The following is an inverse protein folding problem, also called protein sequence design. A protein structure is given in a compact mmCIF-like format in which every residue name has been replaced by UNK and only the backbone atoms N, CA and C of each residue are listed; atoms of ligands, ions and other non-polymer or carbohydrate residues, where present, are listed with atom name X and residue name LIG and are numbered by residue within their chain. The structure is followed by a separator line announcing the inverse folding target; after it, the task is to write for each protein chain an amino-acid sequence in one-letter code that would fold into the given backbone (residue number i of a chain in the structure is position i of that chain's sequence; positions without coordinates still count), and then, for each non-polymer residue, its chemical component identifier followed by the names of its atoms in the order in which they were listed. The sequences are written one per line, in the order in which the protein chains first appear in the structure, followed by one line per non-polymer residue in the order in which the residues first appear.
data_IF_433640416394
#
_entry.id   IF_433640416394
#
_cell.length_a   1.000
_cell.length_b   1.000
_cell.length_c   1.000
_cell.angle_alpha   90.00
_cell.angle_beta   90.00
_cell.angle_gamma   90.00
#
_symmetry.space_group_name_H-M   'P 1'
#
loop_
_entity.id
_entity.type
_entity.pdbx_description
1 polymer ?
#
# COMPACT_ATOMS: atom_id res chain seq x y z
N UNK A 1 -40.89 -3.30 1.62
CA UNK A 1 -39.84 -2.94 1.28
C UNK A 1 -39.73 -1.35 0.99
N UNK A 2 -39.60 -0.05 1.59
CA UNK A 2 -39.06 1.11 0.72
C UNK A 2 -39.10 1.22 -0.43
N UNK A 3 -39.70 2.09 -1.84
CA UNK A 3 -39.37 1.87 -3.33
C UNK A 3 -37.54 1.99 -3.28
N UNK A 4 -36.99 2.95 -2.52
CA UNK A 4 -35.39 2.48 -2.66
C UNK A 4 -34.88 1.33 -1.92
N UNK A 5 -35.21 0.54 -1.45
CA UNK A 5 -34.71 -0.70 -1.55
C UNK A 5 -35.10 -1.96 -2.72
N UNK A 6 -36.49 -1.60 -3.08
CA UNK A 6 -36.63 -1.99 -4.25
C UNK A 6 -35.97 -1.97 -5.48
N UNK A 7 -35.31 -0.76 -5.25
CA UNK A 7 -35.04 0.07 -6.85
C UNK A 7 -33.66 -0.73 -6.71
N UNK A 8 -32.71 -0.49 -5.76
CA UNK A 8 -31.52 -1.15 -5.22
C UNK A 8 -31.23 -2.17 -5.41
N UNK A 9 -31.87 -3.04 -4.61
CA UNK A 9 -31.67 -4.82 -4.77
C UNK A 9 -32.94 -5.24 -6.19
N UNK A 10 -32.69 -4.25 -7.29
CA UNK A 10 -33.31 -5.04 -8.54
C UNK A 10 -32.64 -6.21 -9.35
N UNK A 11 -33.39 -7.75 -9.31
CA UNK A 11 -32.90 -8.45 -9.71
C UNK A 11 -32.10 -7.94 -11.44
N UNK A 12 -32.72 -8.10 -12.10
CA UNK A 12 -32.36 -7.25 -13.30
C UNK A 12 -30.58 -6.65 -13.39
N UNK A 13 -30.43 -6.04 -12.48
CA UNK A 13 -29.05 -5.71 -11.77
C UNK A 13 -28.04 -7.10 -11.01
N UNK A 14 -28.68 -7.33 -10.32
CA UNK A 14 -27.72 -8.07 -9.27
C UNK A 14 -27.33 -9.41 -9.87
N UNK A 15 -28.98 -10.39 -10.54
CA UNK A 15 -28.76 -11.66 -10.79
C UNK A 15 -28.61 -11.98 -12.30
N UNK A 16 -28.13 -13.25 -12.38
CA UNK A 16 -28.40 -13.26 -13.71
C UNK A 16 -29.81 -13.75 -14.15
N UNK A 17 -30.06 -13.72 -15.60
CA UNK A 17 -31.34 -14.34 -16.22
C UNK A 17 -31.61 -15.40 -15.75
N UNK A 18 -33.61 -15.15 -15.55
CA UNK A 18 -34.03 -16.58 -14.82
C UNK A 18 -33.69 -16.81 -13.43
N UNK A 19 -33.12 -16.28 -12.77
CA UNK A 19 -33.17 -16.03 -11.11
C UNK A 19 -33.43 -14.98 -10.15
N UNK A 20 -34.33 -15.50 -9.56
CA UNK A 20 -34.97 -14.01 -8.77
C UNK A 20 -34.65 -14.26 -7.28
N UNK A 21 -34.90 -13.11 -6.51
CA UNK A 21 -34.13 -13.40 -5.19
C UNK A 21 -35.23 -14.18 -4.34
N UNK A 22 -36.93 -14.53 -4.50
CA UNK A 22 -37.47 -15.60 -3.63
C UNK A 22 -36.72 -16.90 -3.96
N UNK A 23 -35.87 -17.17 -4.53
CA UNK A 23 -35.75 -18.42 -5.13
C UNK A 23 -34.39 -18.68 -3.96
N UNK A 24 -33.30 -17.41 -3.76
CA UNK A 24 -32.24 -17.53 -3.30
C UNK A 24 -32.39 -17.27 -1.47
N UNK A 25 -33.49 -16.84 -1.29
CA UNK A 25 -34.04 -16.41 -0.12
C UNK A 25 -34.62 -17.75 1.00
N UNK A 26 -35.03 -18.65 -0.32
CA UNK A 26 -35.79 -20.20 0.48
C UNK A 26 -34.82 -21.35 -0.21
N UNK A 27 -33.79 -21.63 0.55
CA UNK A 27 -32.76 -22.48 0.10
C UNK A 27 -33.54 -24.44 0.01
N UNK A 28 -32.85 -25.23 -0.54
CA UNK A 28 -33.19 -26.72 -0.60
C UNK A 28 -33.32 -26.78 1.74
N UNK A 29 -34.03 -27.73 2.33
CA UNK A 29 -33.81 -27.77 3.14
C UNK A 29 -32.02 -28.45 3.40
N UNK A 30 -31.40 -27.99 4.61
CA UNK A 30 -30.34 -27.94 4.86
C UNK A 30 -29.09 -27.37 4.33
N UNK A 31 -29.42 -26.42 3.41
CA UNK A 31 -29.06 -25.42 2.77
C UNK A 31 -28.91 -24.06 3.07
N UNK A 32 -27.82 -23.45 3.21
CA UNK A 32 -28.23 -21.79 3.24
C UNK A 32 -27.23 -20.97 2.68
N UNK A 33 -27.41 -20.13 2.00
CA UNK A 33 -27.54 -19.29 1.19
C UNK A 33 -26.77 -17.58 1.79
N UNK A 34 -25.74 -17.16 1.25
CA UNK A 34 -25.15 -16.18 1.63
C UNK A 34 -26.29 -14.80 1.97
N UNK A 35 -26.50 -14.02 3.01
CA UNK A 35 -27.41 -12.90 2.85
C UNK A 35 -27.23 -11.92 3.38
N UNK A 36 -27.43 -10.34 2.57
CA UNK A 36 -26.50 -9.14 2.49
C UNK A 36 -26.55 -8.57 4.34
N UNK A 37 -27.98 -8.76 4.92
CA UNK A 37 -27.78 -8.62 6.12
C UNK A 37 -26.78 -9.38 7.13
N UNK A 38 -26.21 -10.29 6.81
CA UNK A 38 -25.26 -10.75 7.78
C UNK A 38 -23.73 -10.09 7.88
N UNK A 39 -23.69 -9.27 6.71
CA UNK A 39 -22.23 -8.17 6.68
C UNK A 39 -22.38 -7.65 7.16
N UNK A 40 -23.71 -6.34 8.26
CA UNK A 40 -23.47 -5.91 9.06
C UNK A 40 -23.14 -6.18 10.18
N UNK A 41 -23.05 -7.50 10.68
CA UNK A 41 -22.07 -7.79 11.40
C UNK A 41 -20.39 -8.01 11.51
N UNK A 42 -19.55 -7.32 10.35
CA UNK A 42 -18.75 -7.08 9.89
C UNK A 42 -18.34 -5.61 10.81
N UNK A 43 -19.17 -4.62 10.58
CA UNK A 43 -18.84 -3.40 11.01
C UNK A 43 -18.71 -3.72 12.90
N UNK A 44 -19.59 -4.05 13.66
CA UNK A 44 -18.94 -3.88 15.03
C UNK A 44 -17.81 -5.02 14.97
N UNK A 45 -17.54 -5.95 14.47
CA UNK A 45 -16.26 -7.08 14.44
C UNK A 45 -15.42 -6.10 14.11
N UNK A 46 -15.31 -5.29 13.12
CA UNK A 46 -14.22 -4.28 12.62
C UNK A 46 -13.45 -3.57 13.99
N UNK A 47 -14.68 -2.82 14.58
CA UNK A 47 -14.66 -2.12 16.12
C UNK A 47 -13.63 -3.03 16.88
N UNK A 48 -14.27 -4.42 17.16
CA UNK A 48 -13.58 -5.43 17.87
C UNK A 48 -12.02 -5.82 17.69
N UNK A 49 -11.77 -5.65 16.32
CA UNK A 49 -10.25 -6.10 15.76
C UNK A 49 -9.09 -4.86 16.17
N UNK A 50 -10.14 -3.42 16.17
CA UNK A 50 -9.49 -2.53 15.98
C UNK A 50 -9.01 -2.53 18.10
N UNK A 51 -10.14 -3.06 18.70
CA UNK A 51 -9.86 -3.46 20.67
C UNK A 51 -9.24 -4.15 20.42
N UNK A 52 -8.52 -5.10 19.34
CA UNK A 52 -7.65 -6.51 19.98
C UNK A 52 -6.40 -5.83 19.36
N UNK A 53 -6.23 -5.20 17.99
CA UNK A 53 -5.18 -4.33 18.19
C UNK A 53 -4.83 -3.85 18.68
N UNK A 54 -5.28 -2.88 19.94
CA UNK A 54 -4.59 -1.89 21.09
C UNK A 54 -4.17 -2.58 21.77
N UNK A 55 -4.55 -3.68 22.56
CA UNK A 55 -4.65 -4.82 22.80
C UNK A 55 -3.25 -5.21 22.73
N UNK A 56 -2.92 -5.88 21.11
CA UNK A 56 -1.94 -6.74 21.34
C UNK A 56 -0.66 -5.47 20.87
N UNK A 57 -0.83 -4.57 20.57
CA UNK A 57 0.41 -3.48 20.39
C UNK A 57 0.37 -3.48 21.70
N UNK A 58 -0.07 -3.08 23.45
CA UNK A 58 0.29 -3.31 24.58
C UNK A 58 1.11 -4.20 25.02
N UNK A 59 0.28 -5.24 24.74
CA UNK A 59 0.50 -6.86 25.28
C UNK A 59 1.77 -7.67 24.95
N UNK A 60 2.03 -7.35 23.39
CA UNK A 60 2.67 -8.27 22.49
C UNK A 60 3.90 -7.15 21.88
N UNK A 61 3.38 -7.01 20.90
CA UNK A 61 4.70 -5.95 19.96
C UNK A 61 4.94 -5.09 20.63
N UNK A 62 4.66 -4.05 21.85
CA UNK A 62 6.11 -3.07 22.47
C UNK A 62 6.69 -4.16 23.34
N UNK A 63 6.44 -5.21 24.02
CA UNK A 63 7.41 -6.12 25.17
C UNK A 63 8.54 -6.54 23.89
N UNK A 64 8.02 -7.09 22.70
CA UNK A 64 9.13 -7.48 21.46
C UNK A 64 9.88 -6.74 21.03
N UNK A 65 9.22 -5.70 20.82
CA UNK A 65 10.13 -4.38 20.14
C UNK A 65 11.36 -3.78 21.56
N UNK A 66 10.75 -4.06 22.87
CA UNK A 66 11.66 -3.67 23.67
C UNK A 66 12.93 -4.42 23.76
N UNK A 67 12.36 -5.96 24.03
CA UNK A 67 13.33 -7.40 23.61
C UNK A 67 14.01 -7.10 22.42
N UNK A 68 13.75 -6.44 21.05
CA UNK A 68 14.78 -6.32 20.34
C UNK A 68 15.19 -4.81 20.21
N UNK A 69 15.40 -4.43 21.23
CA UNK A 69 15.96 -3.04 21.52
C UNK A 69 15.65 -1.57 20.26
N UNK A 70 14.46 -1.97 20.17
CA UNK A 70 13.56 -1.15 19.10
C UNK A 70 13.39 0.14 19.99
N UNK A 71 13.93 1.28 20.17
CA UNK A 71 13.67 2.26 20.97
C UNK A 71 12.93 3.47 20.02
N UNK A 72 11.77 3.74 20.87
CA UNK A 72 10.93 4.92 20.72
C UNK A 72 12.32 6.23 20.61
N UNK A 73 12.97 6.35 19.30
CA UNK A 73 13.94 7.27 19.15
C UNK A 73 13.15 8.62 19.95
N UNK A 74 14.16 9.44 20.90
CA UNK A 74 13.54 10.35 21.48
C UNK A 74 13.83 11.45 20.26
N UNK A 75 12.78 12.07 19.60
CA UNK A 75 12.84 13.14 18.38
C UNK A 75 13.16 14.28 19.10
N UNK A 76 14.06 15.01 18.79
CA UNK A 76 14.45 16.24 19.53
C UNK A 76 13.44 17.70 18.71
N UNK A 77 12.86 17.49 20.11
CA UNK A 77 11.79 18.44 20.46
C UNK A 77 12.15 20.01 19.75
N UNK A 78 11.53 20.49 18.78
CA UNK A 78 11.92 21.88 18.46
C UNK A 78 11.36 22.57 19.80
N UNK A 79 12.50 24.13 19.78
CA UNK A 79 12.02 24.53 21.26
C UNK A 79 10.91 25.75 20.83
N UNK A 80 9.91 25.81 22.20
CA UNK A 80 8.21 26.23 21.92
C UNK A 80 8.65 27.96 21.13
N UNK A 81 8.17 28.25 20.04
CA UNK A 81 8.28 29.61 19.60
C UNK A 81 6.53 29.46 18.77
N UNK A 82 5.69 30.67 19.36
CA UNK A 82 5.05 31.14 18.52
C UNK A 82 4.80 31.41 17.65
N UNK A 83 5.88 32.42 16.89
CA UNK A 83 6.31 32.95 15.88
C UNK A 83 6.01 31.39 14.39
N UNK A 84 7.10 31.00 14.92
CA UNK A 84 7.30 29.80 13.82
C UNK A 84 6.18 28.74 13.85
N UNK A 85 6.01 28.22 14.57
CA UNK A 85 4.73 27.74 14.89
C UNK A 85 3.30 28.09 13.98
N UNK A 86 2.73 29.40 14.30
CA UNK A 86 1.98 29.85 13.55
C UNK A 86 2.42 30.14 12.04
N UNK A 87 4.02 30.02 11.44
CA UNK A 87 4.07 30.13 10.12
C UNK A 87 3.81 28.57 9.73
N UNK A 88 3.93 27.55 10.75
CA UNK A 88 4.35 25.79 10.26
C UNK A 88 2.83 25.62 10.21
N UNK A 89 1.62 25.93 10.87
CA UNK A 89 -0.09 25.85 10.64
C UNK A 89 -0.13 26.37 9.41
N UNK A 90 0.52 27.23 8.31
CA UNK A 90 0.16 28.01 7.27
C UNK A 90 0.80 27.00 6.28
N UNK A 91 2.53 26.60 6.80
CA UNK A 91 3.00 26.07 5.54
C UNK A 91 4.02 25.35 6.61
N UNK A 92 4.37 23.82 6.04
CA UNK A 92 5.34 22.86 6.93
C UNK A 92 6.59 23.58 6.18
N UNK A 93 6.95 23.97 4.96
CA UNK A 93 8.34 23.93 4.39
C UNK A 93 8.14 25.24 3.57
N UNK A 94 8.61 26.31 4.75
CA UNK A 94 8.55 27.71 4.52
C UNK A 94 9.45 27.68 3.36
N UNK A 95 9.70 28.88 2.24
CA UNK A 95 10.60 29.47 1.23
C UNK A 95 11.47 30.25 2.18
N UNK A 96 12.92 30.31 1.07
CA UNK A 96 13.94 30.96 1.46
C UNK A 96 13.53 32.19 1.93
N UNK A 97 13.11 33.20 1.55
CA UNK A 97 12.55 34.75 1.66
C UNK A 97 11.80 34.80 2.65
N UNK A 98 11.05 33.42 3.29
CA UNK A 98 9.91 33.81 4.34
C UNK A 98 10.68 33.05 5.98
N UNK A 99 11.87 32.77 5.30
CA UNK A 99 12.99 31.98 6.77
C UNK A 99 13.88 33.23 6.82
N UNK A 100 14.38 33.85 5.72
CA UNK A 100 15.14 34.80 6.21
C UNK A 100 14.36 36.33 6.89
N UNK A 101 13.17 36.61 6.26
CA UNK A 101 12.35 37.49 7.44
C UNK A 101 12.11 36.97 8.39
N UNK A 102 11.63 35.64 9.08
CA UNK A 102 11.80 35.15 10.33
C UNK A 102 12.97 34.92 11.07
N UNK A 103 14.17 34.97 9.93
CA UNK A 103 15.03 35.12 11.21
C UNK A 103 15.56 36.85 11.73
N UNK A 104 14.87 37.65 11.05
CA UNK A 104 14.99 39.12 11.27
C UNK A 104 14.34 39.54 12.37
N UNK A 105 12.62 38.36 12.22
CA UNK A 105 12.18 38.61 13.29
C UNK A 105 12.52 38.72 14.58
N UNK A 106 12.93 37.29 14.48
CA UNK A 106 13.32 36.56 15.97
C UNK A 106 14.61 36.57 16.29
N UNK A 107 15.92 37.38 15.65
CA UNK A 107 16.72 37.63 15.84
C UNK A 107 17.57 35.91 15.95
N UNK A 108 17.17 35.63 14.95
CA UNK A 108 18.24 33.70 14.81
C UNK A 108 18.88 33.75 13.71
N UNK A 109 19.90 33.11 13.55
CA UNK A 109 20.30 32.72 12.21
C UNK A 109 19.38 32.21 11.67
N UNK A 110 19.49 31.93 10.06
CA UNK A 110 18.93 31.48 9.08
C UNK A 110 18.58 29.77 9.60
N UNK A 111 20.06 29.28 9.55
CA UNK A 111 20.19 27.72 10.12
C UNK A 111 19.41 27.34 11.17
N UNK A 112 19.33 27.78 12.20
CA UNK A 112 18.62 27.64 13.41
C UNK A 112 17.30 28.11 12.74
N UNK A 113 16.68 28.83 12.27
CA UNK A 113 15.24 28.90 11.85
C UNK A 113 15.09 27.60 10.84
N UNK A 114 16.07 27.47 9.94
CA UNK A 114 15.14 26.24 9.24
C UNK A 114 15.47 24.87 9.87
N UNK A 115 16.05 24.65 10.87
CA UNK A 115 16.52 23.85 11.91
C UNK A 115 15.57 23.18 12.71
N UNK A 116 14.69 24.65 13.10
CA UNK A 116 13.52 23.74 13.79
C UNK A 116 12.62 23.79 13.00
N UNK A 117 11.85 24.44 11.83
CA UNK A 117 11.04 23.78 10.67
C UNK A 117 11.60 22.35 10.48
N UNK A 118 12.80 21.62 10.31
CA UNK A 118 13.61 20.72 10.21
C UNK A 118 13.15 19.89 11.49
N UNK A 119 13.33 19.99 12.79
CA UNK A 119 12.84 19.59 13.96
C UNK A 119 11.19 19.43 14.07
N UNK A 120 10.47 20.17 13.95
CA UNK A 120 9.18 20.42 14.13
C UNK A 120 8.54 19.66 13.45
N UNK A 121 9.23 19.17 11.68
CA UNK A 121 8.72 18.72 11.19
C UNK A 121 8.86 16.78 11.06
N UNK A 122 9.79 17.01 11.83
CA UNK A 122 10.63 15.48 12.55
C UNK A 122 9.70 14.75 13.45
N UNK A 123 9.23 15.77 14.42
CA UNK A 123 8.62 15.83 15.48
C UNK A 123 6.79 14.96 15.28
N UNK A 124 6.45 15.58 14.31
CA UNK A 124 4.86 14.21 13.72
C UNK A 124 5.18 13.42 13.25
N UNK A 125 6.78 13.01 13.26
CA UNK A 125 7.11 11.98 12.06
C UNK A 125 6.68 10.73 13.36
N UNK A 126 5.80 9.26 12.78
CA UNK A 126 5.93 7.69 13.63
C UNK A 126 7.12 8.20 14.10
N UNK A 127 7.07 7.55 15.29
CA UNK A 127 8.41 6.67 15.91
C UNK A 127 8.13 4.95 15.15
N UNK A 128 9.86 4.88 14.99
CA UNK A 128 9.98 3.11 14.22
C UNK A 128 9.23 2.72 15.59
N UNK A 129 9.35 2.66 16.63
CA UNK A 129 8.34 1.75 17.49
C UNK A 129 7.11 1.33 16.84
N UNK A 130 6.22 2.68 17.17
CA UNK A 130 4.82 2.61 15.88
C UNK A 130 5.15 1.96 14.57
N UNK A 131 5.78 2.41 14.23
CA UNK A 131 5.65 1.32 12.83
C UNK A 131 5.61 0.16 12.89
N UNK A 132 6.98 -0.44 13.82
CA UNK A 132 7.01 -2.02 14.12
C UNK A 132 5.99 -2.46 14.85
N UNK A 133 5.34 -2.25 15.73
CA UNK A 133 3.76 -2.26 16.20
C UNK A 133 2.45 -2.77 15.49
N UNK A 134 2.75 -1.73 14.61
CA UNK A 134 1.54 -1.56 13.43
C UNK A 134 2.11 -2.95 12.35
N UNK A 135 3.45 -3.00 11.63
CA UNK A 135 3.39 -4.07 10.70
C UNK A 135 3.54 -5.55 11.67
N UNK A 136 3.58 -5.44 12.82
CA UNK A 136 3.62 -6.88 13.80
C UNK A 136 2.24 -7.23 14.17
N UNK A 137 1.25 -6.63 14.26
CA UNK A 137 -0.22 -6.78 14.10
C UNK A 137 -0.42 -7.21 13.10
N UNK A 138 -0.17 -6.33 11.76
CA UNK A 138 -0.53 -6.96 10.51
C UNK A 138 0.06 -8.14 9.65
N UNK A 139 0.82 -8.70 10.44
CA UNK A 139 1.82 -9.90 10.04
C UNK A 139 1.09 -10.95 10.99
N UNK A 140 1.11 -10.76 11.91
CA UNK A 140 -0.04 -11.52 13.00
C UNK A 140 -1.57 -12.33 12.13
N UNK A 141 -2.00 -10.95 11.53
CA UNK A 141 -3.86 -11.38 11.04
C UNK A 141 -3.05 -12.28 10.04
N UNK A 142 -2.63 -11.05 8.76
CA UNK A 142 -2.15 -12.05 7.44
C UNK A 142 -1.94 -13.60 7.73
N UNK A 143 -1.03 -13.72 8.65
CA UNK A 143 -0.37 -15.08 8.96
C UNK A 143 -1.30 -15.77 9.38
N UNK A 144 -1.90 -15.47 10.20
CA UNK A 144 -3.30 -16.49 10.39
C UNK A 144 -4.38 -16.45 9.99
N UNK A 145 -4.99 -15.89 8.78
CA UNK A 145 -5.72 -15.56 8.24
C UNK A 145 -5.53 -16.85 6.95
N UNK A 146 -4.08 -16.00 6.11
CA UNK A 146 -3.85 -16.84 4.98
C UNK A 146 -3.79 -18.44 5.44
N UNK A 147 -3.17 -18.65 6.68
CA UNK A 147 -3.22 -20.30 7.46
C UNK A 147 -4.88 -21.08 6.89
N UNK A 148 -5.62 -19.99 7.69
CA UNK A 148 -6.96 -20.30 7.21
C UNK A 148 -7.28 -20.55 6.34
N UNK A 149 -7.28 -19.92 5.24
CA UNK A 149 -7.77 -20.33 3.81
C UNK A 149 -6.98 -20.85 3.32
N UNK A 150 -5.77 -21.30 3.69
CA UNK A 150 -5.24 -22.34 2.74
C UNK A 150 -5.67 -23.48 3.44
N UNK A 151 -5.97 -23.91 4.72
CA UNK A 151 -6.41 -25.17 4.83
C UNK A 151 -7.73 -25.55 4.32
N UNK A 152 -8.72 -24.38 4.28
CA UNK A 152 -9.87 -24.17 3.65
C UNK A 152 -10.30 -24.48 1.80
N UNK A 153 -9.16 -23.76 1.35
CA UNK A 153 -9.05 -23.66 -0.23
C UNK A 153 -8.29 -25.10 -0.50
N UNK A 154 -7.33 -26.02 0.25
CA UNK A 154 -6.63 -26.45 -0.20
C UNK A 154 -7.26 -27.61 -0.77
N UNK A 155 -8.55 -28.30 0.42
CA UNK A 155 -9.18 -29.34 -0.09
C UNK A 155 -10.59 -29.04 -1.04
N UNK A 156 -10.99 -27.72 -1.26
CA UNK A 156 -11.95 -27.02 -1.71
C UNK A 156 -11.66 -27.43 -3.48
N UNK A 157 -12.51 -27.84 -4.16
CA UNK A 157 -12.64 -28.33 -5.85
C UNK A 157 -12.02 -26.95 -6.59
N UNK A 158 -12.69 -25.70 -6.28
CA UNK A 158 -12.10 -24.27 -7.14
C UNK A 158 -11.39 -23.89 -6.59
N UNK A 159 -10.49 -24.18 -5.78
CA UNK A 159 -8.86 -24.29 -5.86
C UNK A 159 -7.62 -24.76 -6.85
N UNK A 160 -8.27 -25.40 -7.60
CA UNK A 160 -7.50 -26.06 -8.75
C UNK A 160 -8.44 -26.46 -9.68
N UNK A 161 -10.01 -26.11 -9.88
CA UNK A 161 -10.34 -26.18 -11.24
C UNK A 161 -11.61 -25.17 -10.78
N UNK A 162 -10.75 -23.83 -11.91
CA UNK A 162 -11.61 -22.65 -11.77
C UNK A 162 -12.96 -22.66 -11.95
N UNK A 163 -13.22 -23.33 -12.81
CA UNK A 163 -14.76 -23.70 -13.52
C UNK A 163 -15.70 -23.75 -12.53
N UNK A 164 -15.44 -24.62 -11.41
CA UNK A 164 -16.03 -25.04 -10.24
C UNK A 164 -16.58 -23.87 -9.63
N UNK A 165 -15.87 -22.33 -9.57
CA UNK A 165 -16.30 -21.14 -8.80
C UNK A 165 -17.58 -21.53 -9.54
N UNK A 166 -18.24 -21.84 -11.04
CA UNK A 166 -19.20 -21.06 -12.14
C UNK A 166 -20.43 -22.10 -12.14
N UNK A 167 -20.44 -23.87 -11.83
CA UNK A 167 -21.13 -24.51 -11.47
C UNK A 167 -22.02 -24.43 -10.69
N UNK A 168 -23.27 -24.19 -10.99
CA UNK A 168 -24.30 -24.01 -9.93
C UNK A 168 -24.86 -22.94 -9.41
N UNK A 169 -23.96 -22.10 -9.99
CA UNK A 169 -23.76 -20.16 -9.44
C UNK A 169 -25.44 -19.79 -10.10
N UNK A 170 -26.09 -19.23 -9.16
CA UNK A 170 -25.80 -18.40 -7.98
C UNK A 170 -26.08 -19.28 -6.62
N UNK A 171 -27.07 -20.50 -7.07
CA UNK A 171 -27.18 -21.66 -5.99
C UNK A 171 -26.16 -22.15 -5.50
N UNK A 172 -25.41 -21.76 -4.97
CA UNK A 172 -23.93 -22.08 -4.11
C UNK A 172 -24.70 -22.16 -2.43
N UNK A 173 -24.08 -23.37 -1.93
CA UNK A 173 -24.25 -23.21 -0.58
C UNK A 173 -23.16 -22.61 0.12
N UNK A 174 -23.47 -21.54 1.21
CA UNK A 174 -22.70 -21.24 2.09
C UNK A 174 -21.69 -22.41 2.82
N UNK A 175 -20.82 -22.74 3.30
CA UNK A 175 -20.01 -23.29 4.18
C UNK A 175 -19.69 -22.52 5.26
N UNK A 176 -20.05 -22.76 6.34
CA UNK A 176 -19.48 -22.23 7.45
C UNK A 176 -17.38 -21.19 7.73
N UNK A 177 -16.69 -22.78 6.71
CA UNK A 177 -15.76 -21.67 6.62
C UNK A 177 -15.36 -20.31 5.22
N UNK A 178 -16.24 -20.32 4.03
CA UNK A 178 -16.27 -19.21 3.64
C UNK A 178 -17.00 -18.32 4.23
N UNK A 179 -18.19 -18.58 5.11
CA UNK A 179 -18.43 -17.30 6.23
C UNK A 179 -17.14 -17.18 6.83
N UNK A 180 -16.67 -17.59 7.74
CA UNK A 180 -15.85 -17.16 8.57
C UNK A 180 -14.78 -16.30 7.96
N UNK A 181 -14.71 -16.74 6.80
CA UNK A 181 -13.33 -16.39 5.78
C UNK A 181 -13.61 -15.04 5.45
N UNK A 182 -14.77 -14.99 4.57
CA UNK A 182 -15.59 -13.29 4.26
C UNK A 182 -15.39 -12.63 5.60
N UNK A 183 -16.11 -12.78 6.48
CA UNK A 183 -16.30 -11.89 7.80
C UNK A 183 -15.64 -11.37 8.25
N UNK A 184 -14.51 -12.54 8.69
CA UNK A 184 -12.71 -12.07 8.96
C UNK A 184 -12.07 -11.24 8.46
N UNK A 185 -11.77 -11.24 7.10
CA UNK A 185 -11.11 -10.50 6.07
C UNK A 185 -11.58 -9.03 5.89
N UNK A 186 -13.72 -8.94 5.57
CA UNK A 186 -14.04 -7.71 5.46
C UNK A 186 -13.93 -7.25 6.60
N UNK A 187 -14.09 -7.47 8.27
CA UNK A 187 -14.02 -6.84 9.24
C UNK A 187 -12.54 -6.33 9.53
N UNK A 188 -11.50 -7.03 8.94
CA UNK A 188 -10.18 -6.54 9.12
C UNK A 188 -9.85 -5.41 7.90
N UNK A 189 -10.52 -5.29 6.84
CA UNK A 189 -10.61 -4.28 5.86
C UNK A 189 -11.28 -3.26 6.33
N UNK A 190 -12.42 -3.41 6.89
CA UNK A 190 -12.64 -2.10 7.73
C UNK A 190 -12.32 -1.87 8.58
N UNK A 191 -11.16 -2.40 9.78
CA UNK A 191 -10.41 -1.86 10.22
C UNK A 191 -9.46 -0.94 10.22
N UNK A 192 -9.15 -1.80 8.93
CA UNK A 192 -7.90 -0.71 8.11
C UNK A 192 -8.75 0.63 7.72
N UNK A 193 -9.50 0.44 6.94
CA UNK A 193 -10.21 1.61 6.56
C UNK A 193 -10.53 2.77 7.45
N UNK A 194 -10.91 2.26 8.37
CA UNK A 194 -11.16 3.03 9.35
C UNK A 194 -9.40 3.78 10.76
N UNK A 195 -8.77 2.84 10.53
CA UNK A 195 -7.52 3.34 11.15
C UNK A 195 -6.65 4.23 10.40
N UNK A 196 -7.29 4.08 9.06
CA UNK A 196 -5.41 5.11 8.03
C UNK A 196 -5.74 6.28 7.91
N UNK A 197 -7.00 6.84 8.98
CA UNK A 197 -7.28 8.62 9.41
C UNK A 197 -6.34 8.99 10.59
N UNK A 198 -6.18 7.62 11.11
CA UNK A 198 -5.69 8.14 12.79
C UNK A 198 -4.13 7.00 12.53
N UNK A 199 -3.99 6.47 11.78
CA UNK A 199 -2.72 5.68 11.41
C UNK A 199 -1.48 6.93 10.76
N UNK A 200 0.03 6.08 10.47
CA UNK A 200 0.82 7.00 9.85
C UNK A 200 -0.15 7.11 7.91
N UNK A 201 -0.20 8.92 8.06
CA UNK A 201 -0.57 8.88 6.45
C UNK A 201 0.53 8.89 5.70
N UNK A 202 0.86 7.90 4.66
CA UNK A 202 2.08 7.96 3.63
C UNK A 202 1.57 8.62 2.92
N UNK A 203 2.19 9.40 1.65
CA UNK A 203 2.21 9.51 0.19
C UNK A 203 1.23 8.77 -0.62
N UNK A 204 1.00 7.55 -0.45
CA UNK A 204 0.34 6.93 -1.24
C UNK A 204 -1.12 6.66 -0.64
N UNK A 205 -1.32 7.58 0.61
CA UNK A 205 -2.95 7.81 1.21
C UNK A 205 -3.79 7.41 0.09
N UNK A 206 -3.92 8.61 -1.04
CA UNK A 206 -4.90 8.22 -1.67
C UNK A 206 -4.90 6.91 -2.57
N UNK A 207 -4.09 6.53 -2.85
CA UNK A 207 -4.27 5.09 -3.88
C UNK A 207 -4.50 4.13 -3.06
N UNK A 208 -3.58 4.01 -1.62
CA UNK A 208 -4.16 3.14 -0.45
C UNK A 208 -5.75 2.99 0.00
N UNK A 209 -6.35 4.49 -0.37
CA UNK A 209 -8.06 4.61 0.48
C UNK A 209 -9.17 3.93 -1.17
N UNK A 210 -8.46 4.54 -2.26
CA UNK A 210 -9.14 3.83 -3.09
C UNK A 210 -8.89 2.11 -3.47
N UNK A 211 -7.83 1.49 -3.28
CA UNK A 211 -7.83 0.27 -3.45
C UNK A 211 -8.70 -0.77 -1.91
N UNK A 212 -8.90 0.21 -0.23
CA UNK A 212 -9.57 -0.02 0.33
C UNK A 212 -10.99 -0.12 0.35
N UNK A 213 -11.13 0.97 -0.90
CA UNK A 213 -12.46 1.24 -0.92
C UNK A 213 -12.99 0.16 -1.95
N UNK A 214 -12.54 0.05 -2.97
CA UNK A 214 -12.65 -1.31 -3.90
C UNK A 214 -12.69 -2.78 -3.52
N UNK A 215 -11.98 -2.66 -2.43
CA UNK A 215 -11.62 -4.34 -2.19
C UNK A 215 -12.97 -4.93 -1.24
N UNK A 216 -13.12 -3.84 -0.01
CA UNK A 216 -14.30 -3.67 0.45
C UNK A 216 -15.82 -3.90 -0.45
N UNK A 217 -15.31 -2.98 -1.64
CA UNK A 217 -16.52 -3.14 -2.30
C UNK A 217 -16.88 -4.40 -2.94
N UNK A 218 -15.36 -5.42 -3.42
CA UNK A 218 -15.42 -6.36 -4.03
C UNK A 218 -15.75 -7.55 -3.37
N UNK A 219 -15.49 -7.69 -2.05
CA UNK A 219 -15.75 -8.27 -0.80
C UNK A 219 -17.16 -8.87 -0.69
N UNK A 220 -17.65 -7.24 -0.49
CA UNK A 220 -19.12 -7.12 0.09
C UNK A 220 -20.47 -7.92 -0.96
N UNK A 221 -19.87 -7.32 -2.68
CA UNK A 221 -20.82 -7.35 -3.83
C UNK A 221 -20.73 -8.84 -4.14
N UNK A 222 -19.41 -9.59 -3.88
CA UNK A 222 -19.07 -10.80 -4.25
C UNK A 222 -19.91 -11.44 -3.44
N UNK A 223 -19.84 -11.58 -1.79
CA UNK A 223 -21.10 -12.19 -0.88
C UNK A 223 -22.26 -11.89 -1.90
N UNK A 224 -22.73 -10.56 -1.70
CA UNK A 224 -24.44 -10.33 -1.74
C UNK A 224 -25.04 -11.07 -2.97
N UNK A 225 -24.36 -11.39 -4.21
CA UNK A 225 -24.43 -12.29 -5.44
C UNK A 225 -24.15 -13.68 -5.08
N UNK A 226 -23.76 -14.21 -4.11
CA UNK A 226 -22.94 -15.74 -3.76
C UNK A 226 -21.88 -15.85 -5.04
N UNK A 227 -20.81 -15.22 -5.32
CA UNK A 227 -19.93 -15.00 -5.88
C UNK A 227 -18.99 -16.02 -4.57
N UNK A 228 -18.66 -16.35 -3.78
CA UNK A 228 -17.95 -16.88 -2.58
C UNK A 228 -16.87 -17.57 -3.19
N UNK A 229 -16.94 -18.40 -4.14
CA UNK A 229 -16.01 -19.20 -4.16
C UNK A 229 -14.59 -18.55 -4.77
N UNK A 230 -14.69 -18.12 -6.06
CA UNK A 230 -14.01 -17.10 -6.85
C UNK A 230 -13.32 -16.02 -5.59
N UNK A 231 -14.30 -15.44 -4.99
CA UNK A 231 -14.17 -14.16 -4.31
C UNK A 231 -12.66 -14.62 -3.12
N UNK A 232 -13.07 -16.09 -2.72
CA UNK A 232 -12.15 -16.89 -1.50
C UNK A 232 -10.32 -17.00 -2.47
N UNK A 233 -11.04 -17.38 -3.71
CA UNK A 233 -9.29 -17.26 -3.83
C UNK A 233 -8.64 -16.16 -4.33
N UNK A 234 -9.50 -14.80 -4.60
CA UNK A 234 -8.93 -13.07 -4.27
C UNK A 234 -8.59 -13.07 -3.30
N UNK A 235 -9.00 -12.92 -1.92
CA UNK A 235 -8.53 -12.78 -1.25
C UNK A 235 -7.46 -13.16 -0.78
N UNK A 236 -7.15 -14.81 -0.94
CA UNK A 236 -6.15 -16.00 -0.45
C UNK A 236 -4.62 -15.46 -1.20
N UNK A 237 -5.44 -15.16 -2.58
CA UNK A 237 -3.87 -14.80 -3.83
C UNK A 237 -3.36 -13.46 -3.18
N UNK A 238 -4.13 -12.90 -2.70
CA UNK A 238 -3.89 -11.05 -2.42
C UNK A 238 -2.84 -10.89 -1.30
N UNK A 239 -3.29 -11.68 0.46
CA UNK A 239 -2.76 -12.17 1.40
C UNK A 239 -1.41 -12.45 1.54
N UNK A 240 -0.77 -13.68 0.43
CA UNK A 240 0.13 -14.22 0.86
C UNK A 240 1.71 -13.50 0.72
N UNK A 241 1.51 -12.17 -0.71
CA UNK A 241 2.41 -11.30 -0.32
C UNK A 241 2.79 -10.43 1.09
N UNK A 242 1.94 -10.29 1.57
CA UNK A 242 1.82 -9.08 2.53
C UNK A 242 1.98 -9.89 3.85
N UNK A 243 2.70 -11.13 3.94
CA UNK A 243 3.26 -11.78 5.26
C UNK A 243 4.28 -11.22 5.16
N UNK A 244 5.32 -11.75 3.64
CA UNK A 244 6.72 -11.10 3.70
C UNK A 244 6.80 -10.16 3.59
N UNK A 245 6.06 -9.29 3.42
CA UNK A 245 6.09 -7.60 3.18
C UNK A 245 6.23 -7.27 4.51
N UNK A 246 5.35 -7.95 5.69
CA UNK A 246 5.60 -7.36 7.05
C UNK A 246 6.53 -8.25 7.65
N UNK A 247 7.29 -9.12 7.48
CA UNK A 247 8.40 -10.21 8.06
C UNK A 247 9.54 -8.75 7.47
N UNK A 248 10.04 -8.53 6.11
CA UNK A 248 10.76 -7.56 5.88
C UNK A 248 10.70 -6.34 6.53
N UNK A 249 9.65 -5.52 6.34
CA UNK A 249 9.28 -4.32 7.77
C UNK A 249 10.14 -4.34 8.91
N UNK A 250 9.60 -5.68 9.79
CA UNK A 250 9.76 -5.90 11.12
C UNK A 250 11.33 -6.10 11.06
N UNK A 251 12.42 -6.90 10.30
CA UNK A 251 13.52 -6.84 9.59
C UNK A 251 14.41 -5.44 9.39
N UNK A 252 13.81 -4.73 8.92
CA UNK A 252 14.16 -3.54 8.66
C UNK A 252 13.99 -2.29 9.82
N UNK A 253 13.07 -3.06 10.96
CA UNK A 253 13.16 -1.51 11.88
C UNK A 253 13.93 -2.49 13.04
N UNK A 254 14.33 -3.76 12.71
CA UNK A 254 15.01 -4.43 14.18
C UNK A 254 16.85 -4.10 13.54
N UNK A 255 16.74 -3.44 12.34
CA UNK A 255 18.29 -3.32 12.33
C UNK A 255 18.54 -4.64 11.13
N UNK A 256 17.94 -5.94 10.81
CA UNK A 256 18.57 -7.00 10.40
C UNK A 256 18.75 -6.71 8.81
N UNK A 257 19.44 -6.07 8.01
CA UNK A 257 19.50 -5.98 7.13
C UNK A 257 19.98 -7.02 6.07
N UNK A 258 20.52 -8.05 6.26
CA UNK A 258 20.69 -9.57 5.37
C UNK A 258 19.02 -10.25 5.47
N UNK A 259 18.41 -10.01 6.80
CA UNK A 259 16.81 -10.65 6.82
C UNK A 259 16.08 -9.44 6.05
N UNK A 260 16.08 -8.42 5.97
CA UNK A 260 15.23 -7.36 4.92
C UNK A 260 15.25 -7.50 3.81
N UNK A 261 16.19 -7.62 3.08
CA UNK A 261 16.93 -7.78 1.75
C UNK A 261 16.49 -8.88 1.04
N UNK A 262 16.74 -9.99 2.33
CA UNK A 262 16.02 -11.53 1.69
C UNK A 262 15.25 -11.54 1.56
N UNK A 263 14.30 -11.12 2.39
CA UNK A 263 12.47 -10.71 2.38
C UNK A 263 11.97 -9.86 1.72
N UNK A 264 13.00 -8.69 1.40
CA UNK A 264 12.76 -7.84 0.22
C UNK A 264 12.61 -8.78 -1.97
N UNK A 265 13.71 -9.58 -2.04
CA UNK A 265 13.40 -10.09 -2.62
C UNK A 265 12.73 -11.38 -2.76
N UNK A 266 12.34 -12.27 -1.47
CA UNK A 266 11.00 -13.10 -1.83
C UNK A 266 9.74 -12.26 -1.80
N UNK A 267 9.48 -10.95 -1.25
CA UNK A 267 8.25 -10.53 -1.34
C UNK A 267 8.35 -10.33 -3.04
N UNK A 268 9.23 -10.02 -3.49
CA UNK A 268 9.07 -9.28 -4.94
C UNK A 268 8.37 -10.38 -5.68
N UNK A 269 9.02 -11.66 -5.69
CA UNK A 269 9.13 -12.64 -6.25
C UNK A 269 7.71 -13.52 -5.65
N UNK A 270 6.98 -13.09 -5.09
CA UNK A 270 5.79 -13.76 -4.22
C UNK A 270 4.32 -12.72 -4.81
N UNK A 271 4.98 -11.50 -4.80
CA UNK A 271 3.84 -10.58 -5.05
C UNK A 271 3.84 -10.54 -6.57
N UNK A 272 5.05 -10.76 -7.60
CA UNK A 272 4.93 -10.85 -8.83
C UNK A 272 3.91 -12.50 -9.31
N UNK A 273 4.33 -13.00 -8.85
CA UNK A 273 3.70 -14.75 -9.10
C UNK A 273 2.06 -14.55 -8.96
N UNK A 274 1.81 -14.33 -7.72
CA UNK A 274 0.21 -13.95 -7.21
C UNK A 274 -0.57 -13.03 -7.58
N UNK A 275 0.01 -11.89 -8.04
CA UNK A 275 -0.91 -10.57 -8.45
C UNK A 275 -0.59 -10.32 -9.72
N UNK A 276 0.41 -10.55 -10.56
CA UNK A 276 0.97 -10.38 -11.96
C UNK A 276 0.84 -11.75 -12.50
N UNK A 277 0.57 -13.11 -12.25
CA UNK A 277 0.47 -14.50 -12.90
C UNK A 277 -0.65 -14.79 -12.44
N UNK A 278 -1.00 -15.40 -11.37
CA UNK A 278 -1.59 -16.37 -10.87
C UNK A 278 -3.30 -15.43 -10.76
N UNK A 279 -3.27 -14.15 -10.05
CA UNK A 279 -4.23 -13.51 -10.07
C UNK A 279 -4.94 -12.63 -11.43
N UNK A 280 -4.07 -12.56 -12.57
CA UNK A 280 -4.61 -12.24 -13.94
C UNK A 280 -5.27 -13.42 -15.25
N UNK A 281 -4.43 -14.31 -15.03
CA UNK A 281 -4.42 -15.44 -15.70
C UNK A 281 -4.86 -16.57 -15.79
N UNK A 282 -5.28 -16.93 -13.86
CA UNK A 282 -6.29 -17.88 -13.72
C UNK A 282 -7.69 -17.18 -12.81
N UNK A 283 -7.73 -16.08 -11.94
CA UNK A 283 -8.51 -15.16 -11.50
C UNK A 283 -9.18 -14.67 -12.69
N UNK A 284 -9.28 -13.22 -12.75
CA UNK A 284 -9.29 -12.87 -13.91
C UNK A 284 -10.30 -13.27 -14.94
N UNK A 285 -9.12 -14.14 -15.47
CA UNK A 285 -9.79 -15.05 -16.64
C UNK A 285 -10.90 -15.69 -16.49
N UNK A 286 -11.23 -16.39 -15.29
CA UNK A 286 -12.14 -17.14 -14.69
C UNK A 286 -13.24 -16.54 -14.42
N UNK A 287 -13.06 -15.12 -14.04
CA UNK A 287 -14.44 -14.17 -13.66
C UNK A 287 -15.28 -13.44 -15.16
N UNK A 288 -13.92 -13.38 -16.07
CA UNK A 288 -14.57 -12.74 -17.34
C UNK A 288 -14.48 -13.49 -18.60
N UNK A 289 -14.10 -15.11 -18.82
CA UNK A 289 -14.13 -15.34 -19.30
C UNK A 289 -14.79 -16.90 -19.02
N UNK A 290 -14.80 -17.79 -18.35
CA UNK A 290 -15.44 -18.71 -17.66
C UNK A 290 -16.93 -18.52 -16.77
N UNK A 291 -17.16 -17.63 -16.54
CA UNK A 291 -18.22 -17.32 -15.91
C UNK A 291 -19.01 -16.38 -16.82
N UNK A 292 -18.76 -16.10 -18.08
CA UNK A 292 -19.17 -15.32 -19.42
C UNK A 292 -20.09 -16.99 -19.87
N UNK A 293 -18.98 -17.95 -19.97
CA UNK A 293 -19.12 -19.30 -21.01
C UNK A 293 -20.54 -19.87 -19.94
N UNK A 294 -20.45 -20.14 -19.11
CA UNK A 294 -21.21 -20.94 -17.95
C UNK A 294 -22.70 -19.90 -17.70
N UNK A 295 -21.96 -18.98 -17.19
CA UNK A 295 -23.52 -17.97 -16.32
C UNK A 295 -24.23 -17.05 -17.69
N UNK A 296 -23.26 -16.33 -18.23
CA UNK A 296 -23.92 -15.72 -19.07
C UNK A 296 -23.41 -14.31 -18.04
N UNK A 297 -23.58 -12.91 -19.07
CA UNK A 297 -23.25 -11.60 -18.36
C UNK A 297 -24.42 -10.91 -17.84
N UNK A 298 -24.44 -10.16 -16.78
CA UNK A 298 -25.72 -9.08 -16.20
C UNK A 298 -25.10 -8.24 -16.00
N UNK A 299 -25.30 -7.40 -15.50
CA UNK A 299 -25.03 -5.60 -15.03
C UNK A 299 -24.24 -5.30 -14.11
N UNK A 300 -24.46 -6.42 -13.03
CA UNK A 300 -23.42 -6.52 -11.63
C UNK A 300 -22.68 -6.99 -11.72
N UNK A 301 -22.17 -8.01 -12.70
CA UNK A 301 -20.89 -8.61 -13.87
C UNK A 301 -19.90 -7.55 -13.95
N UNK A 302 -20.39 -7.01 -14.80
CA UNK A 302 -19.40 -5.88 -15.52
C UNK A 302 -19.08 -4.67 -14.35
N UNK A 303 -19.91 -4.25 -13.02
CA UNK A 303 -19.14 -3.56 -12.04
C UNK A 303 -18.06 -4.34 -11.05
N UNK A 304 -18.15 -5.74 -10.98
CA UNK A 304 -17.18 -6.51 -10.56
C UNK A 304 -16.22 -6.80 -11.26
N UNK A 305 -16.02 -7.06 -12.71
CA UNK A 305 -15.18 -7.27 -13.31
C UNK A 305 -14.34 -5.65 -13.71
N UNK A 306 -15.17 -4.75 -13.40
CA UNK A 306 -14.64 -3.52 -13.92
C UNK A 306 -13.88 -2.77 -12.24
N UNK A 307 -14.34 -3.31 -11.10
CA UNK A 307 -13.30 -3.42 -9.88
C UNK A 307 -12.28 -4.45 -9.86
N UNK A 308 -12.50 -5.37 -10.15
CA UNK A 308 -11.15 -6.07 -10.59
C UNK A 308 -10.22 -6.14 -11.16
N UNK A 309 -10.13 -5.55 -12.43
CA UNK A 309 -9.43 -4.32 -13.08
C UNK A 309 -8.97 -3.34 -12.88
N UNK A 310 -9.74 -2.62 -11.91
CA UNK A 310 -9.10 -1.13 -11.46
C UNK A 310 -8.07 -1.54 -9.87
N UNK A 311 -7.93 -2.96 -9.61
CA UNK A 311 -7.38 -4.30 -8.82
C UNK A 311 -5.82 -4.33 -9.24
N UNK A 312 -6.10 -4.83 -10.70
CA UNK A 312 -5.16 -4.74 -11.15
C UNK A 312 -4.10 -4.34 -11.59
N UNK A 313 -4.65 -3.25 -11.97
CA UNK A 313 -4.48 -2.15 -12.82
C UNK A 313 -3.04 -1.24 -11.53
N UNK A 314 -3.59 -1.47 -10.19
CA UNK A 314 -2.69 -1.12 -8.97
C UNK A 314 -1.59 -2.10 -8.71
N UNK A 315 -1.84 -3.31 -8.70
CA UNK A 315 -0.96 -3.88 -8.62
C UNK A 315 -0.47 -4.15 -10.03
N UNK A 316 -0.32 -3.64 -11.18
CA UNK A 316 0.82 -2.97 -12.10
C UNK A 316 1.36 -2.06 -11.70
N UNK A 317 1.22 -0.65 -11.21
CA UNK A 317 1.87 0.14 -10.71
C UNK A 317 2.55 -0.13 -9.23
N UNK A 318 2.29 -0.90 -8.35
CA UNK A 318 2.86 -0.90 -6.94
C UNK A 318 4.31 -2.02 -7.94
N UNK A 319 4.00 -3.32 -8.49
CA UNK A 319 5.67 -3.60 -8.88
C UNK A 319 5.92 -3.05 -10.07
N UNK A 320 5.73 -2.13 -10.33
CA UNK A 320 6.78 -0.86 -11.40
C UNK A 320 7.43 -0.66 -10.02
N UNK A 321 6.89 0.06 -9.11
CA UNK A 321 7.59 0.60 -7.87
C UNK A 321 8.65 -0.43 -7.14
N UNK A 322 8.34 -1.50 -7.11
CA UNK A 322 8.90 -2.27 -6.35
C UNK A 322 10.05 -2.84 -7.43
N UNK A 323 10.29 -2.97 -8.65
CA UNK A 323 11.13 -3.35 -9.60
C UNK A 323 11.80 -2.27 -9.82
N UNK A 324 11.74 -0.70 -9.39
CA UNK A 324 12.98 0.64 -9.89
C UNK A 324 13.40 -0.09 -8.69
N UNK A 325 12.73 -0.22 -7.64
CA UNK A 325 13.36 0.18 -6.08
C UNK A 325 14.50 -1.25 -6.20
N UNK A 326 14.55 -2.71 -7.06
CA UNK A 326 15.22 -3.63 -6.86
C UNK A 326 16.25 -3.38 -7.84
N UNK A 327 15.90 -3.36 -9.25
CA UNK A 327 16.80 -2.04 -10.17
C UNK A 327 17.92 -1.12 -9.60
N UNK A 328 17.31 -0.29 -9.18
CA UNK A 328 17.91 0.82 -8.21
C UNK A 328 19.03 0.25 -7.14
N UNK A 329 18.68 -0.63 -6.59
CA UNK A 329 19.31 -1.34 -5.42
C UNK A 329 20.80 -2.33 -5.85
N UNK A 330 20.41 -2.95 -7.57
CA UNK A 330 21.46 -4.02 -8.36
C UNK A 330 22.04 -2.79 -8.97
N UNK A 331 21.80 -1.28 -9.42
CA UNK A 331 22.73 -0.71 -10.53
C UNK A 331 23.93 0.27 -9.26
N UNK A 332 23.02 0.48 -7.91
CA UNK A 332 23.46 1.14 -6.90
C UNK A 332 24.68 -0.10 -6.03
N UNK A 333 24.68 -0.81 -6.29
CA UNK A 333 25.52 -1.97 -6.09
C UNK A 333 26.61 -1.77 -6.31
N UNK A 334 26.90 -1.36 -7.40
CA UNK A 334 28.09 -1.00 -8.75
C UNK A 334 28.96 0.41 -7.95
N UNK A 335 28.46 0.81 -6.56
CA UNK A 335 29.12 1.95 -6.66
C UNK A 335 29.11 2.82 -4.98
N UNK A 336 29.50 2.65 -3.85
CA UNK A 336 29.18 2.53 -2.54
C UNK A 336 28.88 3.26 -1.83
N UNK A 337 28.26 3.08 -0.44
CA UNK A 337 27.88 4.05 0.75
C UNK A 337 27.34 5.34 0.73
N UNK A 338 26.11 5.51 -0.04
CA UNK A 338 25.07 6.16 1.12
C UNK A 338 23.80 5.64 0.76
N UNK A 339 23.13 6.48 1.73
CA UNK A 339 21.78 6.62 1.34
C UNK A 339 20.31 5.58 1.59
N UNK A 340 21.03 4.65 2.10
CA UNK A 340 20.09 3.10 2.69
C UNK A 340 18.96 3.29 3.80
N UNK A 341 18.44 4.91 4.05
CA UNK A 341 17.22 5.40 5.02
C UNK A 341 16.24 5.18 3.30
N UNK A 342 16.50 5.25 2.07
CA UNK A 342 15.25 5.21 1.11
C UNK A 342 14.34 3.81 1.25
N UNK A 343 14.68 2.90 1.98
CA UNK A 343 13.83 1.28 1.79
C UNK A 343 12.01 1.79 2.24
N UNK A 344 11.65 2.48 3.28
CA UNK A 344 10.70 2.97 3.47
C UNK A 344 10.15 4.35 2.36
N UNK A 345 11.56 4.82 1.99
CA UNK A 345 11.40 6.22 0.72
C UNK A 345 10.73 5.68 -0.43
N UNK A 346 10.85 4.15 -0.71
CA UNK A 346 9.89 4.00 -1.76
C UNK A 346 8.58 4.18 -2.61
N UNK A 347 8.01 4.74 -1.57
CA UNK A 347 6.76 4.98 -1.71
C UNK A 347 6.75 6.14 -1.20
N UNK A 348 7.41 7.16 -0.96
CA UNK A 348 7.65 8.60 -0.46
C UNK A 348 8.43 9.15 -1.32
N UNK A 349 8.93 8.63 -2.34
CA UNK A 349 9.79 9.98 -3.22
C UNK A 349 9.59 10.04 -4.59
N UNK A 350 8.42 10.17 -5.15
CA UNK A 350 8.27 10.41 -6.34
C UNK A 350 6.64 11.70 -6.71
N UNK A 351 6.79 12.21 -6.74
CA UNK A 351 6.14 13.61 -7.24
C UNK A 351 6.65 15.26 -7.85
N UNK A 352 7.84 15.02 -6.98
CA UNK A 352 8.28 16.56 -7.30
C UNK A 352 9.79 16.83 -7.92
N UNK A 353 9.91 16.71 -8.86
CA UNK A 353 10.42 16.77 -9.93
C UNK A 353 10.33 17.50 -11.25
N UNK A 354 8.83 17.77 -11.58
CA UNK A 354 8.89 18.54 -12.79
C UNK A 354 8.33 19.76 -12.89
N UNK A 355 9.22 20.34 -12.05
CA UNK A 355 9.28 21.85 -12.23
C UNK A 355 10.42 22.64 -11.81
N UNK A 356 11.60 22.55 -12.33
CA UNK A 356 12.70 23.06 -12.19
C UNK A 356 13.66 22.43 -13.45
N UNK A 357 13.65 22.36 -14.52
CA UNK A 357 14.52 22.76 -15.93
C UNK A 357 14.07 23.06 -16.91
N UNK A 358 14.43 24.75 -16.75
CA UNK A 358 14.38 25.43 -18.14
C UNK A 358 15.12 27.13 -17.92
N UNK A 359 16.23 26.70 -17.69
CA UNK A 359 16.88 27.74 -18.37
C UNK A 359 18.51 27.29 -17.81
N UNK A 360 19.61 26.75 -19.00
CA UNK A 360 20.73 26.87 -18.94
C UNK A 360 21.26 26.11 -20.35
N UNK A 361 21.01 26.56 -20.85
CA UNK A 361 22.14 25.65 -22.14
C UNK A 361 21.90 27.01 -23.36
N UNK A 362 23.30 27.68 -23.70
CA UNK A 362 23.40 27.92 -25.00
C UNK A 362 25.42 28.46 -24.88
N UNK A 363 25.74 27.01 -25.45
CA UNK A 363 27.07 27.40 -26.11
C UNK A 363 27.55 28.59 -26.89
N UNK A 364 29.28 29.15 -26.79
CA UNK A 364 29.33 30.05 -27.86
C UNK A 364 29.32 30.00 -29.02
N UNK A 365 29.00 31.06 -29.75
CA UNK A 365 29.27 30.87 -31.13
C UNK A 365 30.56 32.09 -31.50
N UNK A 366 31.14 31.51 -32.43
CA UNK A 366 32.37 32.43 -32.99
C UNK A 366 31.93 33.75 -33.66
N UNK A 367 32.69 34.59 -33.18
CA UNK A 367 32.73 35.64 -33.92
C UNK A 367 34.61 36.03 -34.33
N UNK A 368 35.18 36.60 -35.44
CA UNK A 368 35.75 37.28 -35.75
C UNK A 368 36.67 38.35 -35.18
N UNK A 369 38.48 38.34 -35.24
CA UNK A 369 39.34 39.29 -34.97
C UNK A 369 38.74 40.76 -35.17
N UNK A 370 39.56 42.15 -34.81
CA UNK A 370 40.83 42.17 -35.57
C UNK A 370 41.67 42.92 -34.40
N UNK A 371 43.11 42.65 -34.88
CA UNK A 371 44.74 43.19 -34.47
C UNK A 371 44.22 44.05 -33.34
N UNK A 372 45.16 44.35 -32.36
CA UNK A 372 46.90 45.18 -32.52
C UNK A 372 47.59 44.83 -31.59
N UNK A 373 48.77 44.60 -32.14
CA UNK A 373 50.23 45.24 -31.35
C UNK A 373 50.98 44.37 -29.74
N UNK A 374 52.06 44.10 -30.01
CA UNK A 374 53.29 44.45 -29.20
C UNK A 374 53.52 44.03 -27.71
N UNK A 375 54.41 43.25 -27.71
CA UNK A 375 55.33 43.29 -26.45
C UNK A 375 56.04 41.82 -26.14
N UNK A 376 56.57 41.38 -26.66
CA UNK A 376 58.23 41.13 -25.96
C UNK A 376 58.48 40.72 -24.30
N UNK A 377 58.83 39.14 -24.45
CA UNK A 377 60.14 38.85 -23.77
C UNK A 377 59.50 38.13 -22.34
N UNK A 378 59.83 37.08 -22.03
CA UNK A 378 61.63 36.31 -22.02
C UNK A 378 61.44 34.85 -21.68
N UNK A 379 62.69 34.81 -21.95
CA UNK A 379 63.14 33.26 -21.92
C UNK A 379 63.74 32.47 -20.36
N UNK A 380 64.36 31.58 -20.34
CA UNK A 380 65.37 30.86 -19.48
C UNK A 380 64.80 30.88 -17.95
N UNK A 381 65.26 30.00 -17.57
CA UNK A 381 65.85 28.18 -16.92
C UNK A 381 65.06 27.43 -16.05
N UNK A 382 65.24 26.31 -16.16
CA UNK A 382 66.51 25.12 -15.97
C UNK A 382 66.99 24.65 -15.05
N UNK A 383 66.50 23.30 -14.45
CA UNK A 383 67.98 22.98 -13.73
C UNK A 383 68.13 22.40 -12.24
N UNK A 384 67.30 21.40 -12.13
CA UNK A 384 67.90 20.52 -10.90
C UNK A 384 68.85 20.72 -9.70
N UNK A 385 68.47 20.03 -8.50
CA UNK A 385 68.97 18.76 -7.53
C UNK A 385 69.36 19.14 -6.47
N UNK A 386 69.41 18.06 -5.59
CA UNK A 386 69.93 17.81 -4.30
C UNK A 386 68.80 18.00 -3.35
N UNK A 387 68.67 17.18 -2.25
CA UNK A 387 69.41 16.16 -1.26
C UNK A 387 67.94 15.34 -1.00
#
# INVERSE_FOLDING_TARGET
MNSLSAWFWSESFWLPPNVTWAELEHPPPGEEYPRADQLLSCLPLAFGVLAVRVLFERLVAKPCANILQIQAGESRRAQPNAVLERVFTSTTSPESRRVEGLSKQLDWDVRKVQRWFRLRRNQDKPSTLTKFCESMWRLTFYTGIFTYAIRYLWVSPWMWDTRQCWYNYPFQTLSPGQYNYYVAELAFYWSLMFSQFTDIKRKDFLIMFVHHLATITLITFSYCNNMLRIGTMVMCVHDASDIVLELAKLANYAKYQRICDTGFVVFSIVFFITRLVIYPFWIIYSVLVESWEIVGPYRSWWLLNGLLLVLQSLHVFWFYLIARIAIKAIFKGKVAKDDRSDIESSSEEETDTNVKSRNKSHPNGSEQSPKKENGTNGFAKGGTKDH
#
